data_IF_314317540649
#
_entry.id   IF_314317540649
#
_cell.length_a   1.000
_cell.length_b   1.000
_cell.length_c   1.000
_cell.angle_alpha   90.00
_cell.angle_beta   90.00
_cell.angle_gamma   90.00
#
_symmetry.space_group_name_H-M   'P 1'
#
loop_
_entity.id
_entity.type
_entity.pdbx_description
1 polymer ?
#
# COMPACT_ATOMS: atom_id res chain seq x y z
N UNK A 1 13.13 -3.24 -53.43
CA UNK A 1 11.64 -3.39 -52.39
C UNK A 1 12.36 -4.04 -51.16
N UNK A 2 12.34 -3.37 -50.27
CA UNK A 2 13.06 -3.94 -48.81
C UNK A 2 11.81 -4.40 -47.87
N UNK A 3 11.46 -5.39 -47.58
CA UNK A 3 10.61 -6.16 -47.17
C UNK A 3 10.91 -5.88 -44.90
N UNK A 4 10.03 -5.47 -44.05
CA UNK A 4 10.66 -5.49 -43.06
C UNK A 4 9.92 -6.76 -42.23
N UNK A 5 10.93 -7.19 -42.43
CA UNK A 5 10.59 -9.00 -40.90
C UNK A 5 10.74 -8.19 -40.23
N UNK A 6 9.40 -7.90 -39.54
CA UNK A 6 9.06 -7.94 -38.15
C UNK A 6 9.45 -9.23 -37.45
N UNK A 7 9.96 -9.04 -36.42
CA UNK A 7 10.37 -9.92 -35.29
C UNK A 7 9.51 -9.74 -33.96
N UNK A 8 8.40 -10.49 -33.62
CA UNK A 8 7.59 -10.52 -32.27
C UNK A 8 8.76 -10.00 -31.24
N UNK A 9 8.37 -9.77 -30.72
CA UNK A 9 9.01 -8.83 -28.92
C UNK A 9 7.99 -9.31 -27.45
N UNK A 10 8.43 -9.53 -26.61
CA UNK A 10 7.97 -10.28 -25.35
C UNK A 10 8.40 -9.55 -24.02
N UNK A 11 7.92 -8.55 -23.22
CA UNK A 11 8.28 -8.47 -21.63
C UNK A 11 7.93 -9.75 -21.06
N UNK A 12 8.66 -9.88 -20.07
CA UNK A 12 8.82 -11.00 -19.04
C UNK A 12 8.87 -9.91 -17.70
N UNK A 13 7.55 -9.77 -17.15
CA UNK A 13 7.76 -8.75 -15.46
C UNK A 13 8.64 -9.78 -14.56
N UNK A 14 9.31 -10.22 -14.14
CA UNK A 14 10.09 -11.11 -12.89
C UNK A 14 9.64 -10.63 -11.74
N UNK A 15 9.56 -9.51 -11.55
CA UNK A 15 8.86 -9.04 -9.71
C UNK A 15 8.43 -7.72 -10.06
N UNK A 16 7.60 -7.07 -9.24
CA UNK A 16 7.21 -5.90 -8.86
C UNK A 16 7.20 -5.49 -7.15
N UNK A 17 7.95 -5.00 -6.52
CA UNK A 17 8.24 -5.07 -5.23
C UNK A 17 8.34 -3.65 -4.37
N UNK A 18 8.09 -3.88 -3.14
CA UNK A 18 8.70 -2.61 -2.37
C UNK A 18 9.56 -1.82 -1.93
N UNK A 19 10.45 -1.35 -2.42
CA UNK A 19 11.79 -1.02 -2.11
C UNK A 19 12.78 -1.69 -2.92
N UNK A 20 13.69 -1.05 -2.87
CA UNK A 20 14.70 -2.44 -3.96
C UNK A 20 14.92 -3.83 -3.79
N UNK A 21 15.22 -3.81 -2.39
CA UNK A 21 15.17 -5.86 -2.11
C UNK A 21 14.54 -6.26 -1.33
N UNK A 22 13.10 -5.54 -1.27
CA UNK A 22 11.58 -6.28 -0.85
C UNK A 22 10.79 -6.84 -1.41
N UNK A 23 10.41 -8.31 -1.48
CA UNK A 23 9.24 -8.34 -1.89
C UNK A 23 8.15 -9.38 -1.54
N UNK A 24 6.95 -8.42 -1.73
CA UNK A 24 6.09 -8.60 -0.03
C UNK A 24 4.66 -8.81 -1.05
N UNK A 25 4.28 -10.12 -0.93
CA UNK A 25 3.06 -10.13 -1.20
C UNK A 25 2.05 -10.34 -0.53
N UNK A 26 0.66 -10.83 -0.83
CA UNK A 26 -0.29 -11.12 -0.24
C UNK A 26 -1.76 -11.60 -0.59
N UNK A 27 -1.64 -13.00 0.26
CA UNK A 27 -2.02 -14.03 -0.36
C UNK A 27 -3.68 -14.31 0.27
N UNK A 28 -5.25 -13.67 -0.72
CA UNK A 28 -5.94 -13.65 -0.46
C UNK A 28 -6.56 -15.16 0.05
N UNK A 29 -7.93 -15.09 1.18
CA UNK A 29 -8.37 -16.55 1.37
C UNK A 29 -8.91 -17.34 0.29
N UNK A 30 -8.85 -17.50 -0.97
CA UNK A 30 -9.78 -17.86 -2.22
C UNK A 30 -8.28 -18.31 -2.84
N UNK A 31 -7.00 -18.22 -1.96
CA UNK A 31 -5.68 -18.62 -2.48
C UNK A 31 -4.75 -17.49 -3.79
N UNK A 32 -5.80 -16.80 -4.08
CA UNK A 32 -5.11 -15.48 -5.17
C UNK A 32 -3.93 -14.94 -4.50
N UNK A 33 -2.56 -14.74 -4.83
CA UNK A 33 -1.73 -14.08 -4.26
C UNK A 33 -1.42 -12.95 -5.36
N UNK A 34 -1.07 -11.87 -4.89
CA UNK A 34 -0.85 -10.61 -5.39
C UNK A 34 0.20 -9.40 -4.76
N UNK A 35 0.88 -8.95 -5.66
CA UNK A 35 2.38 -7.96 -5.11
C UNK A 35 2.28 -7.10 -4.38
N UNK A 36 2.58 -6.43 -3.29
CA UNK A 36 1.92 -5.30 -2.43
C UNK A 36 2.90 -4.35 -2.68
N UNK A 37 2.37 -3.08 -2.76
CA UNK A 37 3.22 -2.12 -3.01
C UNK A 37 2.49 -0.84 -1.79
N UNK A 38 3.10 -0.03 -1.74
CA UNK A 38 2.74 1.32 -0.72
C UNK A 38 2.32 2.65 -1.07
N UNK A 39 1.39 3.03 -0.88
CA UNK A 39 1.16 4.33 -1.57
C UNK A 39 2.19 5.44 -1.03
N UNK A 40 2.40 6.44 -2.04
CA UNK A 40 3.55 7.17 -1.76
C UNK A 40 4.89 6.40 -1.32
N UNK A 41 5.43 5.66 -1.47
CA UNK A 41 6.45 5.00 -1.23
C UNK A 41 7.28 4.43 -2.72
N UNK A 42 8.61 4.19 -2.48
CA UNK A 42 9.36 3.79 -3.19
C UNK A 42 8.87 1.89 -3.70
N UNK A 43 8.74 1.67 -5.11
CA UNK A 43 8.64 0.56 -5.71
C UNK A 43 10.06 0.60 -6.93
N UNK A 44 9.91 -0.85 -7.18
CA UNK A 44 10.95 -1.16 -8.21
C UNK A 44 9.91 -2.41 -9.36
N UNK A 45 11.17 -2.35 -10.59
CA UNK A 45 10.35 -3.14 -11.32
C UNK A 45 11.44 -3.98 -11.84
N UNK A 46 12.02 -5.54 -11.95
CA UNK A 46 12.41 -6.16 -12.55
C UNK A 46 11.81 -6.54 -13.91
N UNK A 47 12.33 -6.92 -14.99
CA UNK A 47 11.75 -6.95 -16.13
C UNK A 47 12.46 -7.37 -17.40
N UNK A 48 12.32 -8.46 -18.23
CA UNK A 48 13.32 -8.68 -19.64
C UNK A 48 12.39 -8.25 -20.69
N UNK A 49 13.06 -7.62 -22.23
CA UNK A 49 12.61 -8.18 -23.17
C UNK A 49 13.86 -8.96 -24.07
N UNK A 50 12.63 -9.55 -24.42
CA UNK A 50 12.97 -10.66 -25.60
C UNK A 50 12.26 -10.82 -27.02
N UNK A 51 13.09 -11.53 -27.72
CA UNK A 51 12.17 -11.88 -29.02
C UNK A 51 11.50 -12.89 -28.90
N UNK A 52 10.66 -13.60 -29.44
CA UNK A 52 9.66 -14.71 -29.49
C UNK A 52 10.18 -16.07 -29.56
N UNK A 53 11.31 -15.77 -30.20
CA UNK A 53 12.30 -17.07 -29.87
C UNK A 53 13.26 -17.13 -28.66
N UNK A 54 12.87 -16.24 -27.68
CA UNK A 54 13.86 -16.21 -26.05
C UNK A 54 14.90 -15.64 -26.42
N UNK A 55 15.62 -15.23 -27.24
CA UNK A 55 16.68 -14.15 -27.34
C UNK A 55 16.70 -12.94 -26.97
N UNK A 56 17.19 -12.57 -26.11
CA UNK A 56 17.50 -11.19 -24.91
C UNK A 56 17.76 -10.43 -26.00
N UNK A 57 16.91 -9.25 -25.75
CA UNK A 57 17.10 -7.59 -26.35
C UNK A 57 17.31 -6.63 -25.49
N UNK A 58 18.58 -6.13 -25.95
CA UNK A 58 19.64 -5.00 -25.04
C UNK A 58 19.17 -3.62 -25.70
N UNK A 59 19.68 -3.04 -25.33
CA UNK A 59 19.66 -1.60 -25.78
C UNK A 59 17.96 -1.07 -26.44
N UNK A 60 17.27 -1.18 -26.07
CA UNK A 60 15.99 -0.57 -25.76
C UNK A 60 15.64 0.02 -24.72
N UNK A 61 14.40 0.84 -25.13
CA UNK A 61 13.91 1.90 -24.01
C UNK A 61 12.47 1.37 -23.80
N UNK A 62 11.95 0.73 -22.73
CA UNK A 62 10.50 0.57 -22.67
C UNK A 62 9.95 1.81 -21.45
N UNK A 63 8.53 2.07 -21.60
CA UNK A 63 7.51 3.02 -21.20
C UNK A 63 7.00 2.21 -19.64
N UNK A 64 7.32 2.60 -18.38
CA UNK A 64 6.48 2.61 -17.48
C UNK A 64 5.55 3.40 -17.20
N UNK A 65 4.08 2.43 -16.75
CA UNK A 65 2.79 3.24 -16.36
C UNK A 65 2.07 2.13 -15.23
N UNK A 66 1.65 3.46 -14.62
CA UNK A 66 0.82 3.31 -13.40
C UNK A 66 -0.83 4.03 -13.44
N UNK A 67 -1.39 2.45 -13.46
CA UNK A 67 -2.80 2.60 -14.50
C UNK A 67 -3.19 3.18 -15.36
N UNK A 68 -2.54 2.76 -16.33
CA UNK A 68 -2.44 2.98 -17.64
C UNK A 68 -3.78 3.31 -18.47
N UNK A 69 -4.79 2.79 -17.97
CA UNK A 69 -6.59 3.19 -18.22
C UNK A 69 -7.19 4.44 -17.70
N UNK A 70 -6.43 4.76 -16.98
CA UNK A 70 -6.83 6.40 -16.08
C UNK A 70 -5.39 7.22 -16.66
N UNK A 71 -4.26 7.06 -16.73
CA UNK A 71 -2.93 7.43 -16.81
C UNK A 71 -2.45 7.43 -17.93
N UNK A 72 -2.56 7.77 -19.01
CA UNK A 72 -2.27 7.29 -20.30
C UNK A 72 -0.72 8.00 -20.48
N UNK A 73 -0.20 8.63 -19.77
CA UNK A 73 1.28 9.20 -20.17
C UNK A 73 2.37 7.99 -19.20
N UNK A 74 3.49 7.75 -19.42
CA UNK A 74 4.65 6.99 -18.43
C UNK A 74 4.78 7.52 -17.09
N UNK A 75 5.04 7.02 -16.11
CA UNK A 75 5.74 7.39 -15.33
C UNK A 75 7.04 7.64 -15.26
N UNK A 76 7.52 6.85 -16.30
CA UNK A 76 9.36 6.59 -16.59
C UNK A 76 9.44 5.50 -17.36
N UNK A 77 10.64 5.63 -18.31
CA UNK A 77 11.48 4.75 -18.96
C UNK A 77 12.40 4.21 -18.68
N UNK A 78 12.46 3.14 -18.79
CA UNK A 78 13.67 2.07 -18.55
C UNK A 78 15.03 1.46 -19.92
N UNK A 79 16.06 1.66 -19.86
CA UNK A 79 16.58 0.79 -21.05
C UNK A 79 16.78 -0.76 -20.61
N UNK A 80 16.73 -1.49 -21.63
CA UNK A 80 17.65 -2.70 -21.32
C UNK A 80 18.68 -3.08 -21.57
N UNK A 81 19.50 -3.87 -20.58
CA UNK A 81 20.57 -4.63 -21.12
C UNK A 81 21.24 -5.10 -22.31
N UNK A 82 22.08 -4.16 -22.53
CA UNK A 82 22.68 -4.82 -24.02
C UNK A 82 23.18 -6.47 -23.90
N UNK A 83 23.60 -6.90 -23.42
CA UNK A 83 23.60 -8.51 -23.33
C UNK A 83 22.49 -9.58 -22.69
N UNK A 84 21.09 -8.76 -21.56
CA UNK A 84 20.58 -10.03 -20.72
C UNK A 84 18.76 -9.46 -21.96
N UNK A 85 19.01 -8.05 -21.71
CA UNK A 85 17.85 -7.55 -22.43
C UNK A 85 16.75 -7.47 -21.14
N UNK A 86 17.53 -7.82 -19.91
CA UNK A 86 16.94 -7.22 -18.88
C UNK A 86 16.86 -5.76 -18.30
N UNK A 87 16.27 -5.45 -17.53
CA UNK A 87 16.59 -4.07 -16.70
C UNK A 87 15.95 -3.93 -15.84
N UNK A 88 16.32 -3.51 -14.81
CA UNK A 88 15.81 -3.12 -13.10
C UNK A 88 15.58 -1.77 -12.80
N UNK A 89 14.41 -1.31 -12.91
CA UNK A 89 14.40 0.12 -12.21
C UNK A 89 13.22 0.61 -10.65
N UNK A 90 14.59 1.72 -10.44
CA UNK A 90 14.21 1.93 -9.12
C UNK A 90 13.52 3.42 -9.09
N UNK A 91 12.00 3.26 -8.21
CA UNK A 91 11.17 4.78 -8.39
C UNK A 91 12.38 5.85 -7.62
N UNK A 92 13.02 5.41 -6.53
CA UNK A 92 13.59 6.40 -5.53
C UNK A 92 15.11 6.64 -6.25
N UNK A 93 15.43 6.06 -7.16
CA UNK A 93 16.38 6.73 -8.04
C UNK A 93 16.96 7.69 -8.92
N UNK A 94 17.42 8.37 -9.03
CA UNK A 94 17.29 9.46 -9.66
C UNK A 94 17.56 9.21 -11.07
N UNK A 95 18.51 8.48 -11.53
CA UNK A 95 18.94 8.16 -12.85
C UNK A 95 17.98 7.38 -13.25
N UNK A 96 17.48 6.62 -12.70
CA UNK A 96 16.18 5.86 -12.81
C UNK A 96 14.84 6.49 -12.86
N UNK A 97 14.41 7.25 -12.56
CA UNK A 97 13.56 8.38 -11.85
C UNK A 97 13.80 9.63 -11.53
N UNK A 98 13.66 10.76 -12.35
CA UNK A 98 14.33 12.37 -12.15
C UNK A 98 12.85 12.81 -11.01
N UNK A 99 11.92 12.31 -11.04
CA UNK A 99 10.86 12.55 -10.21
C UNK A 99 11.07 11.79 -8.77
N UNK A 100 11.62 10.93 -8.88
CA UNK A 100 11.63 10.10 -7.84
C UNK A 100 10.23 10.03 -6.93
N UNK A 101 9.42 9.94 -7.97
CA UNK A 101 8.07 9.61 -6.98
C UNK A 101 7.71 8.56 -7.42
N UNK A 102 7.19 7.42 -6.20
CA UNK A 102 6.86 6.19 -6.23
C UNK A 102 5.22 5.99 -6.49
N UNK A 103 4.70 5.28 -5.89
CA UNK A 103 3.02 5.22 -6.04
C UNK A 103 2.22 6.03 -6.16
N UNK A 104 1.90 6.70 -6.65
CA UNK A 104 0.93 8.22 -6.65
C UNK A 104 -0.34 8.06 -6.95
N UNK A 105 -1.31 8.73 -6.59
CA UNK A 105 -2.59 8.28 -6.59
C UNK A 105 -2.84 8.50 -8.08
N UNK A 106 -4.29 7.97 -8.61
CA UNK A 106 -4.74 8.10 -9.95
C UNK A 106 -5.89 8.29 -9.26
N UNK A 107 -6.25 9.72 -10.10
CA UNK A 107 -7.92 10.27 -9.97
C UNK A 107 -7.74 9.89 -8.60
N UNK A 108 -9.40 9.37 -7.78
CA UNK A 108 -9.59 9.53 -6.50
C UNK A 108 -9.01 7.70 -6.13
N UNK A 109 -8.23 7.13 -6.58
CA UNK A 109 -7.61 5.54 -6.49
C UNK A 109 -6.58 6.19 -5.38
N UNK A 110 -6.53 6.13 -4.28
CA UNK A 110 -6.01 6.27 -3.23
C UNK A 110 -4.60 4.85 -2.99
N UNK A 111 -5.68 3.73 -2.66
CA UNK A 111 -5.89 1.83 -2.72
C UNK A 111 -6.37 1.33 -3.26
N UNK A 112 -6.24 -0.31 -3.16
CA UNK A 112 -6.71 -1.20 -3.94
C UNK A 112 -6.30 -1.52 -4.95
N UNK A 113 -6.24 -2.61 -5.96
CA UNK A 113 -5.97 -3.18 -7.12
C UNK A 113 -5.63 -2.20 -8.16
N UNK A 114 -4.63 -2.13 -8.40
CA UNK A 114 -3.75 -1.02 -9.69
C UNK A 114 -2.92 -1.94 -10.87
N UNK A 115 -2.53 -1.23 -11.36
CA UNK A 115 -1.84 -2.16 -12.97
C UNK A 115 -0.53 -0.98 -12.84
N UNK A 116 0.60 -2.10 -12.66
CA UNK A 116 1.98 -1.94 -13.32
C UNK A 116 2.33 -2.01 -14.76
N UNK A 117 2.23 -1.14 -16.01
CA UNK A 117 2.09 -1.71 -17.26
C UNK A 117 3.89 -1.51 -17.86
N UNK A 118 4.50 -2.36 -18.08
CA UNK A 118 6.12 -2.07 -18.86
C UNK A 118 5.09 -2.09 -20.46
N UNK A 119 5.47 -1.71 -21.36
CA UNK A 119 5.70 -1.51 -22.72
C UNK A 119 6.40 -1.09 -22.97
N UNK A 120 6.95 -1.38 -24.70
CA UNK A 120 8.02 -1.76 -25.36
C UNK A 120 7.18 -1.16 -26.85
N UNK A 121 7.36 0.35 -26.78
CA UNK A 121 6.68 0.83 -27.72
C UNK A 121 6.97 1.82 -29.41
N UNK A 122 8.17 0.97 -30.19
CA UNK A 122 9.30 1.64 -30.98
C UNK A 122 8.08 2.15 -32.60
N UNK A 123 7.04 2.21 -32.58
CA UNK A 123 6.41 2.37 -33.52
C UNK A 123 5.00 3.93 -33.25
N UNK A 124 5.43 4.81 -31.67
CA UNK A 124 4.27 5.21 -31.86
C UNK A 124 4.95 6.15 -30.72
N UNK A 125 4.70 7.84 -30.82
CA UNK A 125 5.07 8.53 -29.87
C UNK A 125 3.72 8.83 -28.62
N UNK A 126 5.07 8.46 -27.85
CA UNK A 126 4.11 8.65 -26.28
C UNK A 126 4.74 9.44 -25.55
N UNK A 127 3.93 10.69 -25.02
CA UNK A 127 4.25 11.97 -24.22
C UNK A 127 5.02 11.29 -22.99
N UNK A 128 6.04 11.88 -22.88
CA UNK A 128 7.12 11.51 -21.35
C UNK A 128 7.55 10.13 -21.49
N UNK A 129 7.62 9.53 -22.32
CA UNK A 129 8.10 8.63 -22.59
C UNK A 129 9.34 8.16 -24.09
N UNK A 130 9.64 6.91 -24.21
CA UNK A 130 11.11 6.76 -25.41
C UNK A 130 10.46 7.59 -26.44
N UNK A 131 11.39 8.16 -26.94
CA UNK A 131 11.70 9.25 -28.13
C UNK A 131 12.00 7.25 -28.96
N UNK A 132 10.83 7.40 -29.98
CA UNK A 132 10.51 6.57 -30.58
C UNK A 132 11.27 6.62 -32.15
N UNK A 133 11.90 8.18 -32.56
CA UNK A 133 12.38 8.48 -33.75
C UNK A 133 13.94 8.49 -33.49
N UNK A 134 14.15 8.98 -32.23
CA UNK A 134 15.98 8.54 -32.39
C UNK A 134 15.83 7.55 -31.43
N UNK A 135 15.31 6.93 -31.37
CA UNK A 135 15.73 5.36 -30.20
C UNK A 135 15.75 3.81 -31.50
N UNK A 136 14.13 4.20 -32.17
CA UNK A 136 13.83 3.15 -33.03
C UNK A 136 13.94 4.12 -34.54
N UNK A 137 14.51 4.74 -35.14
CA UNK A 137 14.09 5.34 -36.53
C UNK A 137 13.61 4.45 -37.69
N UNK A 138 14.46 2.81 -37.35
CA UNK A 138 13.54 1.80 -38.24
C UNK A 138 13.11 0.54 -37.38
N UNK A 139 11.85 0.54 -37.12
CA UNK A 139 11.87 -0.61 -36.06
C UNK A 139 11.39 -2.32 -36.86
N UNK A 140 12.05 -2.89 -36.01
CA UNK A 140 12.41 -4.61 -36.64
C UNK A 140 11.92 -5.44 -35.89
N UNK A 141 11.20 -4.64 -34.48
CA UNK A 141 10.80 -5.53 -33.57
C UNK A 141 9.35 -5.03 -33.34
N UNK A 142 8.07 -5.97 -33.27
CA UNK A 142 6.86 -5.24 -32.64
C UNK A 142 6.65 -4.88 -31.47
N UNK A 143 5.59 -3.80 -30.87
CA UNK A 143 5.25 -3.26 -29.71
C UNK A 143 4.87 -4.85 -28.86
N UNK A 144 5.48 -4.79 -27.67
CA UNK A 144 4.63 -5.76 -26.92
C UNK A 144 4.88 -5.01 -25.23
N UNK A 145 3.40 -5.50 -24.53
CA UNK A 145 3.27 -4.73 -23.48
C UNK A 145 2.63 -5.52 -22.37
N UNK A 146 2.88 -5.78 -21.03
CA UNK A 146 2.54 -6.77 -19.89
C UNK A 146 1.61 -5.93 -18.67
N UNK A 147 0.57 -6.25 -18.39
CA UNK A 147 0.18 -5.76 -17.34
C UNK A 147 0.44 -6.49 -16.27
N UNK A 148 0.78 -5.94 -14.64
CA UNK A 148 1.31 -6.60 -13.37
C UNK A 148 -0.05 -6.24 -12.65
N UNK A 149 -1.05 -7.04 -12.11
CA UNK A 149 -1.61 -6.32 -10.96
C UNK A 149 -1.35 -6.39 -9.96
N UNK A 150 -0.90 -4.84 -8.74
CA UNK A 150 -0.70 -5.30 -7.88
C UNK A 150 -1.65 -4.69 -6.90
N UNK A 151 -1.47 -5.19 -5.23
CA UNK A 151 -2.36 -4.63 -4.46
C UNK A 151 -1.82 -3.45 -3.69
N UNK A 152 -1.98 -1.93 -3.53
CA UNK A 152 -1.83 -1.28 -3.50
C UNK A 152 -2.44 -0.39 -1.79
N UNK A 153 -1.51 -0.33 -1.01
CA UNK A 153 -2.08 -0.51 0.51
C UNK A 153 -1.19 0.94 0.79
N UNK A 154 -2.10 1.82 1.91
CA UNK A 154 -1.77 3.04 2.83
C UNK A 154 -0.72 2.25 3.96
N UNK A 155 0.58 3.12 4.06
CA UNK A 155 1.12 2.82 5.83
C UNK A 155 0.13 3.77 6.35
N UNK A 156 -0.45 3.60 7.64
CA UNK A 156 -1.16 3.88 8.24
C UNK A 156 -0.64 4.57 9.84
N UNK A 157 -0.83 5.48 10.57
CA UNK A 157 -0.50 6.21 12.60
C UNK A 157 -1.52 6.51 12.61
N UNK A 158 -1.33 5.46 13.55
CA UNK A 158 -2.85 6.06 14.77
C UNK A 158 -2.25 7.34 15.79
N UNK A 159 -3.32 8.07 15.64
CA UNK A 159 -2.67 9.20 16.68
C UNK A 159 -3.54 9.17 17.50
N UNK A 160 -3.23 9.21 19.00
CA UNK A 160 -3.97 9.36 20.25
C UNK A 160 -4.25 11.15 19.95
N UNK A 161 -6.00 11.10 20.04
CA UNK A 161 -6.57 12.84 20.44
C UNK A 161 -7.12 13.06 21.14
N UNK A 162 -7.47 11.73 22.32
CA UNK A 162 -8.12 11.75 23.67
C UNK A 162 -7.11 10.93 24.77
N UNK A 163 -6.56 11.15 25.55
CA UNK A 163 -5.85 10.17 26.40
C UNK A 163 -6.55 10.00 27.45
N UNK A 164 -7.04 8.31 27.95
CA UNK A 164 -7.64 8.25 28.91
C UNK A 164 -7.22 7.67 30.45
N UNK A 165 -5.76 7.70 30.10
CA UNK A 165 -5.49 7.94 31.54
C UNK A 165 -4.97 8.76 32.09
N UNK A 166 -5.14 8.88 33.88
CA UNK A 166 -5.24 9.83 34.92
C UNK A 166 -4.36 9.51 35.69
N UNK A 167 -3.13 10.24 35.51
CA UNK A 167 -2.41 9.84 37.22
C UNK A 167 -2.58 9.90 38.47
N UNK A 168 -3.74 10.75 38.96
CA UNK A 168 -4.51 11.28 39.91
C UNK A 168 -5.74 9.84 40.18
N UNK A 169 -5.85 9.24 38.93
CA UNK A 169 -7.17 8.04 39.08
C UNK A 169 -8.19 8.58 38.77
N UNK A 170 -9.34 7.77 38.90
CA UNK A 170 -10.57 8.12 38.43
C UNK A 170 -11.62 8.20 39.93
N UNK A 171 -12.55 9.04 39.90
CA UNK A 171 -13.41 8.77 41.20
C UNK A 171 -14.69 8.38 40.72
N UNK A 172 -15.87 7.15 41.19
CA UNK A 172 -16.33 6.58 40.91
C UNK A 172 -17.48 7.77 40.30
N UNK A 173 -18.40 7.42 38.79
CA UNK A 173 -18.96 8.41 38.39
C UNK A 173 -18.49 9.24 37.37
N UNK A 174 -16.73 9.08 37.25
CA UNK A 174 -16.37 10.13 36.06
C UNK A 174 -16.74 9.54 34.97
N UNK A 175 -16.37 10.32 34.04
CA UNK A 175 -16.58 9.73 32.35
C UNK A 175 -15.01 9.76 32.01
N UNK A 176 -14.89 8.31 32.23
CA UNK A 176 -13.52 8.37 30.97
C UNK A 176 -14.21 7.86 29.59
N UNK A 177 -13.43 8.88 28.72
CA UNK A 177 -13.49 9.16 27.23
C UNK A 177 -12.20 9.33 26.67
N UNK A 178 -12.27 8.36 25.14
CA UNK A 178 -11.08 8.60 24.69
C UNK A 178 -11.58 8.26 23.38
N UNK A 179 -10.02 8.50 22.57
CA UNK A 179 -10.22 9.40 20.78
C UNK A 179 -9.23 9.01 20.23
N UNK A 180 -8.77 7.93 19.58
CA UNK A 180 -7.82 7.57 18.26
C UNK A 180 -8.29 8.07 17.19
N UNK A 181 -7.41 8.81 16.25
CA UNK A 181 -7.41 8.81 14.77
C UNK A 181 -6.44 8.19 14.43
N UNK A 182 -7.20 7.36 13.18
CA UNK A 182 -6.30 7.08 11.65
C UNK A 182 -6.06 7.76 10.75
N UNK A 183 -4.73 8.09 10.46
CA UNK A 183 -4.31 8.76 9.69
C UNK A 183 -3.39 8.25 8.76
N UNK A 184 -3.31 8.65 6.95
CA UNK A 184 -2.17 7.78 6.22
C UNK A 184 -0.52 8.76 6.58
N UNK A 185 0.48 7.82 6.63
CA UNK A 185 1.48 8.13 6.84
C UNK A 185 2.10 9.70 6.27
N UNK A 186 2.02 9.35 4.52
CA UNK A 186 2.69 10.25 3.74
C UNK A 186 1.57 11.49 2.91
N UNK A 187 0.33 11.07 3.50
CA UNK A 187 -0.74 12.04 3.00
C UNK A 187 -1.52 13.01 3.81
N UNK A 188 -0.98 12.73 5.47
CA UNK A 188 -1.70 13.68 6.41
C UNK A 188 -3.23 13.79 6.16
N UNK A 189 -3.93 12.38 5.31
CA UNK A 189 -5.36 12.23 4.92
C UNK A 189 -5.81 11.38 6.02
N UNK A 190 -7.10 11.43 6.52
CA UNK A 190 -8.12 10.89 7.49
C UNK A 190 -8.64 9.31 6.74
N UNK A 191 -8.34 8.36 7.21
CA UNK A 191 -8.75 6.79 6.56
C UNK A 191 -10.21 6.15 7.77
N UNK A 192 -11.40 6.76 6.73
CA UNK A 192 -12.60 6.30 7.11
C UNK A 192 -13.32 4.85 7.20
N UNK A 193 -14.11 4.21 7.68
CA UNK A 193 -14.48 2.95 7.72
C UNK A 193 -13.38 1.76 7.75
N UNK A 194 -12.48 2.57 8.89
CA UNK A 194 -11.33 1.56 9.62
C UNK A 194 -12.40 0.91 10.88
N UNK A 195 -11.46 -0.10 11.12
CA UNK A 195 -12.19 -0.90 12.36
C UNK A 195 -11.10 -0.85 13.67
N UNK A 196 -11.86 -0.17 14.97
CA UNK A 196 -11.03 -0.16 16.17
C UNK A 196 -11.66 -0.80 16.97
N UNK A 197 -11.30 -1.44 18.04
CA UNK A 197 -11.94 -2.22 19.02
C UNK A 197 -11.11 -1.63 20.54
N UNK A 198 -11.84 -1.26 21.03
CA UNK A 198 -11.18 -0.39 22.73
C UNK A 198 -11.54 -1.92 23.60
N UNK A 199 -10.60 -2.51 24.16
CA UNK A 199 -10.98 -3.94 25.00
C UNK A 199 -10.97 -3.00 26.65
N UNK A 200 -12.32 -2.56 27.08
CA UNK A 200 -12.14 -2.51 28.59
C UNK A 200 -11.97 -3.86 29.50
N UNK A 201 -10.72 -3.33 30.46
CA UNK A 201 -10.61 -4.48 31.22
C UNK A 201 -10.31 -4.25 32.79
N UNK A 202 -10.89 -4.88 33.57
CA UNK A 202 -10.55 -5.24 35.47
C UNK A 202 -9.90 -6.05 35.74
N UNK A 203 -8.64 -5.82 37.05
CA UNK A 203 -8.04 -6.42 37.45
C UNK A 203 -8.90 -7.17 38.52
N UNK A 204 -8.80 -8.53 38.26
CA UNK A 204 -9.71 -9.62 38.73
C UNK A 204 -9.28 -10.09 40.49
N UNK A 205 -9.95 -10.76 40.97
CA UNK A 205 -9.64 -11.22 42.61
C UNK A 205 -8.38 -12.24 42.31
N UNK A 206 -8.01 -13.22 41.02
CA UNK A 206 -6.99 -13.46 40.72
C UNK A 206 -6.33 -13.45 40.80
N UNK A 207 -5.60 -11.83 40.47
CA UNK A 207 -4.73 -11.43 39.68
C UNK A 207 -4.23 -11.03 38.47
N UNK A 208 -5.05 -11.30 37.62
CA UNK A 208 -4.87 -11.03 36.27
C UNK A 208 -6.07 -10.40 35.19
N UNK A 209 -6.19 -9.54 34.66
CA UNK A 209 -6.68 -8.87 33.37
C UNK A 209 -7.52 -9.41 33.01
N UNK A 210 -8.97 -9.10 33.10
CA UNK A 210 -10.28 -9.41 32.51
C UNK A 210 -10.84 -8.59 31.91
N UNK A 211 -11.60 -8.86 30.38
CA UNK A 211 -12.31 -8.25 29.74
C UNK A 211 -13.66 -8.44 30.28
N UNK A 212 -14.09 -7.17 30.54
CA UNK A 212 -15.53 -6.91 31.03
C UNK A 212 -16.33 -6.34 29.20
N UNK A 213 -15.66 -5.64 28.51
CA UNK A 213 -16.56 -5.65 27.12
C UNK A 213 -15.58 -4.95 26.23
N UNK A 214 -15.83 -5.66 24.90
CA UNK A 214 -14.87 -4.76 23.84
C UNK A 214 -15.81 -4.07 22.76
N UNK A 215 -15.31 -2.90 22.77
CA UNK A 215 -16.06 -1.57 21.92
C UNK A 215 -15.68 -2.02 20.78
N UNK A 216 -16.82 -2.49 19.74
CA UNK A 216 -15.86 -2.24 18.06
C UNK A 216 -16.72 -1.18 17.38
N UNK A 217 -15.69 0.07 17.09
CA UNK A 217 -15.63 1.04 16.47
C UNK A 217 -15.43 1.65 14.65
N UNK A 218 -16.21 1.85 13.94
CA UNK A 218 -15.59 2.45 12.84
C UNK A 218 -15.54 3.85 12.63
N UNK A 219 -14.30 3.95 12.23
CA UNK A 219 -13.62 5.39 11.94
C UNK A 219 -14.47 5.97 10.86
N UNK A 220 -15.24 7.52 11.75
CA UNK A 220 -15.69 8.43 10.52
C UNK A 220 -15.17 9.25 10.12
N UNK A 221 -15.75 10.00 8.90
CA UNK A 221 -15.21 10.86 8.08
C UNK A 221 -13.50 11.76 8.41
N UNK A 222 -13.47 11.66 9.27
CA UNK A 222 -12.35 12.35 10.20
C UNK A 222 -11.21 11.51 10.56
N UNK A 223 -11.30 10.30 10.43
CA UNK A 223 -10.75 9.31 10.72
C UNK A 223 -10.66 8.58 12.74
N UNK A 224 -11.09 8.86 12.84
CA UNK A 224 -12.01 8.85 14.38
C UNK A 224 -12.53 8.31 14.82
N UNK A 225 -12.40 7.29 15.99
CA UNK A 225 -13.19 6.51 16.34
C UNK A 225 -13.21 6.69 18.00
N UNK A 226 -13.79 6.89 18.72
CA UNK A 226 -14.04 7.64 20.09
C UNK A 226 -14.77 6.94 20.93
N UNK A 227 -14.50 6.64 22.86
CA UNK A 227 -15.25 6.13 23.67
C UNK A 227 -15.54 7.03 24.59
N UNK A 228 -16.58 6.23 25.43
CA UNK A 228 -17.12 7.05 26.65
C UNK A 228 -17.87 6.23 27.33
N UNK A 229 -17.64 6.27 29.03
CA UNK A 229 -18.19 5.42 29.64
C UNK A 229 -17.68 5.75 30.93
N UNK A 230 -18.80 5.90 32.29
CA UNK A 230 -18.68 6.25 33.53
C UNK A 230 -17.65 5.48 34.14
N UNK A 231 -17.17 5.52 35.49
CA UNK A 231 -16.01 4.99 35.69
C UNK A 231 -16.76 4.23 37.04
N UNK A 232 -16.74 2.99 37.85
CA UNK A 232 -17.77 2.31 37.96
C UNK A 232 -16.62 1.81 39.72
N UNK A 233 -15.69 2.07 39.53
CA UNK A 233 -14.97 1.57 40.94
C UNK A 233 -14.64 0.46 41.64
N UNK A 234 -15.16 -0.50 41.98
CA UNK A 234 -14.89 -1.95 42.10
C UNK A 234 -16.06 -2.95 41.55
N UNK A 235 -17.47 -1.81 41.49
CA UNK A 235 -18.31 -2.60 40.78
C UNK A 235 -18.39 -2.59 39.42
N UNK A 236 -18.55 -4.11 38.68
CA UNK A 236 -18.69 -4.24 36.95
C UNK A 236 -20.08 -4.41 36.39
N UNK A 237 -20.38 -3.49 35.52
CA UNK A 237 -21.95 -3.34 35.06
C UNK A 237 -22.33 -4.85 34.97
N UNK A 238 -23.09 -5.42 34.76
CA UNK A 238 -23.91 -6.53 34.19
C UNK A 238 -23.52 -7.39 34.93
N UNK A 239 -22.66 -7.42 35.67
CA UNK A 239 -21.93 -8.68 35.90
C UNK A 239 -21.81 -8.70 37.93
N UNK A 240 -22.64 -9.08 38.32
CA UNK A 240 -22.69 -8.67 40.04
C UNK A 240 -21.90 -9.92 40.25
N UNK A 241 -21.43 -10.82 40.17
CA UNK A 241 -20.47 -12.00 40.10
C UNK A 241 -19.06 -11.52 39.95
N UNK A 242 -18.53 -10.53 39.27
CA UNK A 242 -17.15 -9.80 39.75
C UNK A 242 -17.25 -8.85 39.94
N UNK A 243 -16.02 -8.50 40.57
CA UNK A 243 -15.37 -7.39 41.28
C UNK A 243 -13.88 -6.63 40.43
N UNK A 244 -13.61 -5.57 40.58
CA UNK A 244 -12.29 -5.04 40.63
C UNK A 244 -11.79 -4.57 41.62
N UNK A 245 -11.51 -5.84 42.82
CA UNK A 245 -10.23 -4.84 44.03
C UNK A 245 -9.13 -3.96 43.58
N UNK A 246 -10.29 -2.46 44.18
CA UNK A 246 -8.71 -1.37 44.62
C UNK A 246 -8.81 -0.73 42.98
N UNK A 247 -10.42 -1.02 42.58
CA UNK A 247 -10.78 0.23 41.53
C UNK A 247 -9.70 -0.06 40.13
N UNK A 248 -9.19 -1.23 39.85
CA UNK A 248 -8.06 -0.92 38.54
C UNK A 248 -8.65 -1.51 37.56
N UNK A 249 -8.94 -0.49 36.77
CA UNK A 249 -9.02 -0.56 35.25
C UNK A 249 -8.29 -0.02 34.13
N UNK A 250 -8.51 -0.80 33.16
CA UNK A 250 -7.59 -0.13 31.96
C UNK A 250 -8.32 -0.56 30.45
N UNK A 251 -8.12 0.65 29.63
CA UNK A 251 -8.35 0.57 28.28
C UNK A 251 -7.52 0.57 27.63
N UNK A 252 -7.38 -0.70 26.19
CA UNK A 252 -6.29 -0.42 25.44
C UNK A 252 -7.38 -0.76 23.74
N UNK A 253 -6.52 -0.72 22.75
CA UNK A 253 -7.44 -0.36 21.28
C UNK A 253 -5.95 -1.41 20.46
N UNK A 254 -6.92 -1.72 19.83
CA UNK A 254 -6.70 -2.69 18.37
C UNK A 254 -6.89 -1.85 17.29
N UNK A 255 -6.46 -1.98 16.22
CA UNK A 255 -7.04 -2.06 14.47
C UNK A 255 -6.66 -3.07 13.38
N UNK A 256 -8.18 -3.97 12.80
CA UNK A 256 -7.05 -4.57 12.39
C UNK A 256 -6.82 -4.04 10.91
N UNK A 257 -5.51 -3.84 10.70
CA UNK A 257 -5.16 -4.02 9.40
C UNK A 257 -5.25 -4.63 8.36
#
# INVERSE_FOLDING_TARGET
MFFPVFSNSTIDVTEVGPFRSDYLTYTFPNGSTFEVLYLKEAFHINARLSQSNGKPVGGKCVNIYLDPEVNTRPIATAFTAGGTGEFVWYSADPDDNPSRRGVEPSGNNLEGFRTVRVAYEPERYVPGGCDYEALEPNPVLNSSVVDVEVLVRSKVDILLKQHWSSPAGYQEGDIIAGEVAILRDRLDLTVEGQRVEFHRQFWNESGEWQTERVEILITNERGSANFSFPYTGETIPGHPEWSAPGGKWRVWFTSNQ
#
